data_IF_287804979535
#
_entry.id   IF_287804979535
#
_cell.length_a   1.000
_cell.length_b   1.000
_cell.length_c   1.000
_cell.angle_alpha   90.00
_cell.angle_beta   90.00
_cell.angle_gamma   90.00
#
_symmetry.space_group_name_H-M   'P 1'
#
loop_
_entity.id
_entity.type
_entity.pdbx_description
1 polymer ?
#
# COMPACT_ATOMS: atom_id res chain seq x y z
N UNK A 1 -7.84 -7.03 42.21
CA UNK A 1 -6.34 -6.51 41.46
C UNK A 1 -6.70 -5.51 40.54
N UNK A 2 -6.33 -4.15 40.40
CA UNK A 2 -5.36 -3.50 40.40
C UNK A 2 -5.38 -1.93 40.62
N UNK A 3 -5.80 -0.98 41.22
CA UNK A 3 -5.55 0.41 41.43
C UNK A 3 -4.71 0.81 41.75
N UNK A 4 -3.64 0.33 41.96
CA UNK A 4 -2.04 0.86 41.77
C UNK A 4 -1.85 1.64 41.13
N UNK A 5 -1.99 3.53 42.07
CA UNK A 5 -1.67 4.50 41.40
C UNK A 5 -0.49 4.74 40.43
N UNK A 6 -0.90 4.69 38.99
CA UNK A 6 -0.33 4.84 37.87
C UNK A 6 0.64 6.33 38.33
N UNK A 7 2.14 6.00 37.87
CA UNK A 7 3.02 7.28 37.44
C UNK A 7 2.26 8.36 36.34
N UNK A 8 1.91 9.78 36.93
CA UNK A 8 1.62 10.43 35.96
C UNK A 8 2.04 10.43 34.73
N UNK A 9 3.80 10.60 34.26
CA UNK A 9 4.43 10.21 32.94
C UNK A 9 3.51 9.35 32.53
N UNK A 10 3.26 7.99 33.11
CA UNK A 10 2.75 6.82 32.20
C UNK A 10 1.52 7.08 31.62
N UNK A 11 0.77 7.84 32.96
CA UNK A 11 -0.95 8.36 32.14
C UNK A 11 -0.76 9.18 30.90
N UNK A 12 0.45 10.30 30.83
CA UNK A 12 0.61 10.99 29.65
C UNK A 12 0.59 9.94 28.75
N UNK A 13 1.95 9.19 28.90
CA UNK A 13 2.92 8.61 27.50
C UNK A 13 1.67 7.85 26.58
N UNK A 14 0.08 7.15 27.59
CA UNK A 14 -0.70 6.33 27.26
C UNK A 14 -1.21 7.08 26.77
N UNK A 15 -1.60 8.45 26.73
CA UNK A 15 -2.55 8.92 26.54
C UNK A 15 -2.33 9.58 24.67
N UNK A 16 -0.98 9.88 24.89
CA UNK A 16 0.15 10.21 23.84
C UNK A 16 -0.36 9.05 22.57
N UNK A 17 -0.06 7.79 22.88
CA UNK A 17 -0.37 6.42 22.05
C UNK A 17 -1.46 6.25 21.81
N UNK A 18 -2.79 6.42 22.47
CA UNK A 18 -3.90 6.57 22.26
C UNK A 18 -4.53 7.05 21.11
N UNK A 19 -3.88 8.54 20.86
CA UNK A 19 -4.32 9.85 20.08
C UNK A 19 -3.56 9.53 18.86
N UNK A 20 -2.27 8.97 18.94
CA UNK A 20 -1.85 8.60 18.08
C UNK A 20 -2.27 7.04 16.95
N UNK A 21 -3.30 6.31 17.89
CA UNK A 21 -3.45 5.10 17.43
C UNK A 21 -5.07 5.51 16.77
N UNK A 22 -5.66 6.75 17.18
CA UNK A 22 -6.48 7.15 16.56
C UNK A 22 -6.72 7.81 15.58
N UNK A 23 -5.46 8.88 15.67
CA UNK A 23 -5.49 9.80 14.15
C UNK A 23 -4.88 8.76 13.37
N UNK A 24 -4.09 7.69 13.18
CA UNK A 24 -3.91 6.60 12.17
C UNK A 24 -5.47 6.06 12.10
N UNK A 25 -5.85 5.57 12.81
CA UNK A 25 -7.59 4.78 12.31
C UNK A 25 -8.36 6.14 11.79
N UNK A 26 -8.43 6.73 12.22
CA UNK A 26 -8.85 8.26 11.44
C UNK A 26 -8.44 8.35 9.78
N UNK A 27 -6.94 8.46 9.52
CA UNK A 27 -6.51 8.66 8.05
C UNK A 27 -7.11 7.50 7.57
N UNK A 28 -6.49 6.05 8.34
CA UNK A 28 -7.08 4.78 7.19
C UNK A 28 -8.51 5.13 7.37
N UNK A 29 -9.43 4.98 7.63
CA UNK A 29 -10.78 5.40 6.96
C UNK A 29 -10.97 6.28 6.35
N UNK A 30 -10.62 7.54 6.25
CA UNK A 30 -11.03 8.60 5.41
C UNK A 30 -10.57 8.45 4.05
N UNK A 31 -8.84 7.95 4.08
CA UNK A 31 -7.97 8.23 2.97
C UNK A 31 -7.52 6.97 2.25
N UNK A 32 -7.97 6.08 2.86
CA UNK A 32 -7.21 4.39 2.48
C UNK A 32 -8.79 3.59 2.63
N UNK A 33 -10.64 4.36 2.37
CA UNK A 33 -11.44 3.56 2.12
C UNK A 33 -11.61 2.73 3.37
N UNK A 34 -11.17 2.43 4.26
CA UNK A 34 -11.92 1.43 5.19
C UNK A 34 -13.18 2.04 5.49
N UNK A 35 -13.58 3.26 5.35
CA UNK A 35 -15.29 3.50 5.62
C UNK A 35 -16.31 3.01 4.23
N UNK A 36 -15.79 2.84 2.83
CA UNK A 36 -16.13 2.54 1.80
C UNK A 36 -16.47 0.59 2.16
N UNK A 37 -16.57 0.77 2.73
CA UNK A 37 -16.64 -1.04 2.98
C UNK A 37 -18.19 -1.30 2.27
N UNK A 38 -18.51 -1.80 1.06
CA UNK A 38 -20.03 -2.58 0.44
C UNK A 38 -20.23 -4.18 0.45
N UNK A 39 -19.23 -5.19 0.75
CA UNK A 39 -19.28 -6.33 0.87
C UNK A 39 -19.79 -6.76 1.44
N UNK A 40 -20.73 -7.63 1.75
CA UNK A 40 -21.75 -8.50 2.74
C UNK A 40 -21.10 -9.80 3.15
N UNK A 41 -20.09 -10.21 2.24
CA UNK A 41 -19.11 -11.32 2.80
C UNK A 41 -18.48 -11.41 3.81
N UNK A 42 -18.04 -12.22 5.14
CA UNK A 42 -16.66 -12.40 6.01
C UNK A 42 -15.36 -12.13 4.74
N UNK A 43 -15.74 -12.66 3.94
CA UNK A 43 -14.37 -13.01 2.83
C UNK A 43 -13.98 -11.83 2.09
N UNK A 44 -15.19 -11.23 1.79
CA UNK A 44 -15.02 -9.76 0.97
C UNK A 44 -14.35 -8.97 2.14
N UNK A 45 -14.68 -8.81 3.83
CA UNK A 45 -13.80 -8.20 4.52
C UNK A 45 -12.37 -8.42 4.68
N UNK A 46 -12.24 -9.47 4.39
CA UNK A 46 -10.33 -9.96 4.94
C UNK A 46 -9.92 -9.16 3.83
N UNK A 47 -10.61 -9.74 1.87
CA UNK A 47 -10.11 -9.31 1.33
C UNK A 47 -10.01 -7.39 0.93
N UNK A 48 -10.91 -6.59 1.66
CA UNK A 48 -10.66 -5.12 1.69
C UNK A 48 -9.62 -5.03 2.28
N UNK A 49 -9.68 -5.70 3.99
CA UNK A 49 -8.66 -4.87 5.06
C UNK A 49 -7.85 -4.97 4.19
N UNK A 50 -7.09 -6.11 3.62
CA UNK A 50 -5.64 -6.39 3.28
C UNK A 50 -5.56 -5.16 2.01
N UNK A 51 -6.82 -5.24 0.87
CA UNK A 51 -6.13 -4.07 0.16
C UNK A 51 -5.90 -2.53 0.36
N UNK A 52 -7.14 -2.45 1.27
CA UNK A 52 -6.49 -0.95 2.21
C UNK A 52 -5.14 -0.96 3.38
N UNK A 53 -4.92 -1.82 3.87
CA UNK A 53 -3.52 -2.57 4.01
C UNK A 53 -2.15 -2.03 3.06
N UNK A 54 -2.57 -2.94 2.46
CA UNK A 54 -1.68 -2.48 0.84
C UNK A 54 -1.55 -1.31 0.38
N UNK A 55 -2.65 -0.92 0.10
CA UNK A 55 -2.50 0.66 -0.37
C UNK A 55 -1.93 1.61 0.82
N UNK A 56 -2.17 1.44 2.03
CA UNK A 56 -1.14 2.43 3.32
C UNK A 56 0.13 2.13 2.88
N UNK A 57 0.70 1.05 3.20
CA UNK A 57 1.77 0.35 3.15
C UNK A 57 2.67 1.25 1.47
N UNK A 58 2.16 0.95 0.57
CA UNK A 58 2.44 1.60 -0.75
C UNK A 58 2.75 3.03 -0.71
N UNK A 59 1.84 3.59 -0.37
CA UNK A 59 1.88 5.05 0.31
C UNK A 59 2.91 5.71 1.36
N UNK A 60 3.00 4.88 2.21
CA UNK A 60 3.32 4.71 3.58
C UNK A 60 5.05 4.69 3.00
N UNK A 61 5.35 3.70 1.88
CA UNK A 61 6.97 3.38 1.35
C UNK A 61 6.98 5.09 0.82
N UNK A 62 6.48 5.38 0.01
CA UNK A 62 6.69 6.51 -1.03
C UNK A 62 6.52 7.41 -0.29
N UNK A 63 6.45 8.17 0.46
CA UNK A 63 6.67 9.00 1.76
C UNK A 63 7.94 8.74 1.86
N UNK A 64 8.25 7.66 3.16
CA UNK A 64 9.73 7.42 3.24
C UNK A 64 10.38 7.94 2.25
N UNK A 65 10.10 7.45 0.66
CA UNK A 65 11.39 7.48 0.06
C UNK A 65 11.85 9.15 -0.58
N UNK A 66 10.70 9.98 0.09
CA UNK A 66 10.50 11.51 -0.33
C UNK A 66 11.54 12.24 1.21
N UNK A 67 12.13 11.33 1.89
CA UNK A 67 13.16 11.93 2.80
C UNK A 67 12.45 13.18 3.56
N UNK A 68 10.97 13.57 3.32
CA UNK A 68 10.42 15.00 3.77
C UNK A 68 10.41 14.82 5.38
N UNK A 69 11.15 15.92 6.90
CA UNK A 69 10.47 15.99 7.97
C UNK A 69 9.02 16.29 8.25
N UNK A 70 8.34 16.89 7.00
CA UNK A 70 6.98 17.48 7.67
C UNK A 70 5.70 16.20 7.37
N UNK A 71 4.78 16.57 8.13
CA UNK A 71 3.62 15.74 8.34
C UNK A 71 3.52 15.29 6.76
N UNK A 72 2.98 13.67 6.31
CA UNK A 72 2.98 12.83 5.24
C UNK A 72 1.48 13.96 4.65
N UNK A 73 1.17 14.36 3.66
CA UNK A 73 0.34 14.61 2.54
C UNK A 73 0.10 12.98 1.64
N UNK A 74 -0.74 11.95 2.85
CA UNK A 74 -1.18 10.83 1.95
C UNK A 74 -1.57 11.07 0.91
N UNK A 75 -2.38 11.91 0.12
CA UNK A 75 -2.45 12.01 -1.26
C UNK A 75 -1.30 12.63 -1.79
N UNK A 76 -0.32 12.90 -1.99
CA UNK A 76 0.68 13.05 -2.30
C UNK A 76 1.39 12.09 -2.71
N UNK A 77 1.70 11.65 -1.70
CA UNK A 77 2.49 10.43 -0.87
C UNK A 77 1.60 9.20 -1.89
N UNK A 78 0.44 8.75 -2.04
CA UNK A 78 -0.30 7.70 -2.86
C UNK A 78 -0.35 8.05 -3.97
N UNK A 79 0.06 9.49 -4.59
CA UNK A 79 0.15 9.58 -6.02
C UNK A 79 1.35 9.01 -6.86
N UNK A 80 2.22 9.56 -5.44
CA UNK A 80 4.09 9.33 -5.90
C UNK A 80 4.22 7.80 -6.11
N UNK A 81 3.44 6.92 -4.69
CA UNK A 81 3.54 5.78 -4.92
C UNK A 81 3.27 4.97 -6.34
N UNK A 82 1.65 5.43 -7.11
CA UNK A 82 1.55 5.03 -8.17
C UNK A 82 2.49 5.58 -9.36
N UNK A 83 2.87 6.68 -9.44
CA UNK A 83 4.26 7.10 -10.13
C UNK A 83 5.17 6.28 -10.43
N UNK A 84 5.72 5.85 -9.51
CA UNK A 84 6.80 4.56 -9.50
C UNK A 84 6.35 3.59 -9.22
N UNK A 85 5.35 2.95 -8.64
CA UNK A 85 5.42 1.53 -9.11
C UNK A 85 4.04 1.28 -10.45
N UNK A 86 3.57 1.85 -10.78
CA UNK A 86 2.62 1.43 -11.84
C UNK A 86 3.77 1.34 -13.24
N UNK A 87 4.41 2.18 -13.25
CA UNK A 87 5.03 1.59 -14.60
C UNK A 87 6.06 0.14 -15.20
N UNK A 88 6.44 0.21 -13.55
CA UNK A 88 7.07 -1.36 -13.54
C UNK A 88 5.88 -2.09 -13.30
N UNK A 89 5.00 -2.39 -12.58
CA UNK A 89 3.95 -3.09 -12.76
C UNK A 89 3.10 -3.69 -14.16
N UNK A 90 3.32 -2.29 -14.96
CA UNK A 90 2.74 -2.03 -16.66
C UNK A 90 3.82 -3.02 -17.46
N UNK A 91 5.21 -2.80 -17.48
CA UNK A 91 6.43 -3.29 -18.18
C UNK A 91 6.19 -4.82 -17.41
N UNK A 92 6.57 -5.30 -16.28
CA UNK A 92 6.56 -6.26 -15.91
C UNK A 92 5.32 -7.77 -16.03
N UNK A 93 3.58 -6.93 -16.55
CA UNK A 93 2.73 -7.73 -16.95
C UNK A 93 2.78 -7.87 -18.51
N UNK A 94 3.71 -6.63 -19.14
CA UNK A 94 3.28 -6.89 -20.68
C UNK A 94 4.77 -7.81 -20.94
N UNK A 95 5.28 -7.91 -20.12
CA UNK A 95 6.63 -8.53 -20.04
C UNK A 95 6.19 -10.24 -20.28
N UNK A 96 5.16 -10.48 -19.23
CA UNK A 96 4.86 -11.97 -18.80
C UNK A 96 3.89 -12.14 -20.14
N UNK A 97 2.62 -11.13 -20.50
CA UNK A 97 2.38 -12.12 -21.92
C UNK A 97 3.14 -11.97 -22.83
N UNK A 98 4.07 -11.07 -23.71
CA UNK A 98 4.95 -11.38 -24.21
C UNK A 98 5.80 -12.67 -23.82
N UNK A 99 6.11 -13.56 -22.60
CA UNK A 99 6.66 -14.74 -22.45
C UNK A 99 5.56 -16.21 -22.92
N UNK A 100 4.43 -15.66 -22.59
CA UNK A 100 3.63 -16.43 -22.80
C UNK A 100 3.05 -16.61 -24.33
N UNK A 101 2.93 -15.40 -25.29
CA UNK A 101 2.37 -15.47 -26.80
C UNK A 101 3.71 -15.93 -27.34
N UNK A 102 5.27 -15.73 -26.85
CA UNK A 102 6.52 -16.32 -27.54
C UNK A 102 6.49 -17.78 -28.02
N UNK A 103 5.81 -19.01 -27.85
CA UNK A 103 5.49 -20.24 -28.25
C UNK A 103 4.71 -19.82 -29.71
N UNK A 104 3.30 -19.13 -29.64
CA UNK A 104 2.82 -18.57 -30.79
C UNK A 104 3.67 -18.21 -31.68
N UNK A 105 4.23 -17.17 -31.39
CA UNK A 105 5.24 -16.46 -32.27
C UNK A 105 6.25 -17.01 -32.87
N UNK A 106 6.37 -18.48 -32.25
CA UNK A 106 7.62 -19.23 -32.98
C UNK A 106 6.71 -20.34 -33.84
N UNK A 107 5.59 -20.14 -34.08
CA UNK A 107 4.94 -21.20 -34.34
C UNK A 107 4.91 -20.46 -36.26
N UNK A 108 4.95 -19.65 -35.52
CA UNK A 108 4.27 -18.48 -37.35
C UNK A 108 6.14 -18.01 -37.80
N UNK A 109 6.96 -18.65 -37.08
CA UNK A 109 8.45 -17.87 -38.04
C UNK A 109 8.90 -16.63 -37.36
N UNK A 110 8.04 -16.31 -35.91
CA UNK A 110 9.10 -15.16 -35.39
C UNK A 110 9.42 -15.38 -33.97
N UNK A 111 11.03 -14.77 -33.97
CA UNK A 111 11.75 -14.89 -32.77
C UNK A 111 11.77 -14.20 -32.18
N UNK A 112 11.15 -14.12 -30.91
CA UNK A 112 11.20 -12.70 -30.16
C UNK A 112 12.30 -12.76 -29.07
N UNK A 113 13.12 -11.67 -28.56
CA UNK A 113 14.08 -11.88 -27.84
C UNK A 113 14.31 -11.02 -26.91
N UNK A 114 13.70 -11.06 -25.68
CA UNK A 114 14.12 -9.83 -24.36
C UNK A 114 15.10 -9.37 -23.81
N UNK A 115 16.11 -8.87 -24.64
CA UNK A 115 17.81 -8.43 -24.37
C UNK A 115 17.65 -8.17 -23.39
N UNK A 116 17.03 -7.01 -22.29
CA UNK A 116 17.35 -6.17 -21.51
C UNK A 116 15.90 -5.23 -20.87
N UNK A 117 15.50 -5.62 -20.11
CA UNK A 117 14.41 -4.81 -19.20
C UNK A 117 15.32 -4.34 -18.02
N UNK A 118 15.68 -3.77 -18.08
CA UNK A 118 15.79 -2.78 -16.21
C UNK A 118 14.94 -1.92 -15.95
N UNK A 119 14.65 -2.52 -15.06
CA UNK A 119 13.70 -2.27 -14.28
C UNK A 119 13.94 -1.54 -12.89
#
# INVERSE_FOLDING_TARGET
>A
MSTKALKSHTITWWGKRRWQIEGWFKSAKHRFGLHRFGQATLKGIYRWLVLSLIAYLLAHWAYLSTASPDLPDWGAAAKLALEVFLPQLVVLLLLLEVQRLQPLAKLQGFEIQVIRCKI
#
